data_IF_273796111516
#
_entry.id   IF_273796111516
#
_cell.length_a   1.000
_cell.length_b   1.000
_cell.length_c   1.000
_cell.angle_alpha   90.00
_cell.angle_beta   90.00
_cell.angle_gamma   90.00
#
_symmetry.space_group_name_H-M   'P 1'
#
loop_
_entity.id
_entity.type
_entity.pdbx_description
1 polymer ?
#
# COMPACT_ATOMS: atom_id res chain seq x y z
N UNK A 1 -9.83 -7.34 -7.47
CA UNK A 1 -10.50 -8.09 -7.16
C UNK A 1 -9.86 -9.23 -6.35
N UNK A 2 -10.02 -9.91 -5.15
CA UNK A 2 -9.49 -11.10 -4.69
C UNK A 2 -9.08 -12.04 -5.02
N UNK A 3 -8.17 -12.67 -5.63
CA UNK A 3 -7.78 -14.45 -6.16
C UNK A 3 -7.96 -15.25 -4.68
N UNK A 4 -7.83 -16.63 -5.04
CA UNK A 4 -7.77 -17.33 -3.87
C UNK A 4 -7.00 -17.51 -2.70
N UNK A 5 -5.90 -16.88 -3.04
CA UNK A 5 -4.83 -16.83 -2.01
C UNK A 5 -5.03 -15.16 -1.15
N UNK A 6 -5.06 -14.57 -2.21
CA UNK A 6 -5.27 -13.21 -1.27
C UNK A 6 -6.88 -13.63 -0.57
N UNK A 7 -8.12 -14.02 -0.59
CA UNK A 7 -9.10 -14.21 -0.49
C UNK A 7 -8.81 -14.91 1.49
N UNK A 8 -8.17 -16.07 1.03
CA UNK A 8 -7.49 -16.89 2.27
C UNK A 8 -7.12 -15.89 3.35
N UNK A 9 -5.70 -15.43 2.66
CA UNK A 9 -4.96 -14.42 3.58
C UNK A 9 -5.51 -13.09 4.57
N UNK A 10 -6.85 -13.05 3.64
CA UNK A 10 -7.31 -11.67 3.86
C UNK A 10 -8.45 -12.08 4.57
N UNK A 11 -9.28 -12.90 4.65
CA UNK A 11 -10.16 -13.99 5.14
C UNK A 11 -11.34 -13.19 4.23
N UNK A 12 -11.40 -13.05 3.04
CA UNK A 12 -12.60 -12.66 2.53
C UNK A 12 -12.95 -13.94 1.53
N UNK A 13 -14.14 -13.31 0.48
CA UNK A 13 -14.81 -13.94 -0.71
C UNK A 13 -13.75 -14.09 -1.50
N UNK A 14 -13.85 -15.12 -2.36
CA UNK A 14 -13.08 -15.24 -3.75
C UNK A 14 -13.20 -13.78 -4.70
N UNK A 15 -13.24 -12.80 -5.50
CA UNK A 15 -13.70 -12.06 -5.89
C UNK A 15 -14.12 -10.83 -5.01
N UNK A 16 -13.89 -10.80 -3.34
CA UNK A 16 -14.14 -9.37 -2.88
C UNK A 16 -13.32 -8.09 -3.68
N UNK A 17 -13.44 -6.75 -3.44
CA UNK A 17 -12.94 -5.82 -3.82
C UNK A 17 -11.80 -5.75 -2.55
N UNK A 18 -10.66 -5.37 -2.99
CA UNK A 18 -9.00 -4.91 -2.51
C UNK A 18 -8.90 -3.41 -2.49
N UNK A 19 -7.83 -2.63 -1.83
CA UNK A 19 -7.50 -1.85 -1.86
C UNK A 19 -6.14 -2.27 -2.07
N UNK A 20 -5.17 -1.94 -3.40
CA UNK A 20 -3.69 -2.17 -3.51
C UNK A 20 -3.04 -0.75 -2.97
N UNK A 21 -1.47 -0.75 -2.68
CA UNK A 21 -0.68 0.17 -2.52
C UNK A 21 0.34 -0.90 -3.21
N UNK A 22 1.28 0.07 -4.23
CA UNK A 22 2.24 -0.03 -4.31
C UNK A 22 3.28 1.12 -4.06
N UNK A 23 4.29 0.81 -3.22
CA UNK A 23 5.29 1.67 -2.58
C UNK A 23 6.69 1.89 -2.96
N UNK A 24 7.95 2.37 -3.36
CA UNK A 24 9.18 2.33 -3.18
C UNK A 24 9.45 3.22 -2.17
N UNK A 25 10.27 2.65 -1.28
CA UNK A 25 10.87 3.14 -0.74
C UNK A 25 12.65 3.41 -0.61
N UNK A 26 13.36 4.50 -0.13
CA UNK A 26 14.23 5.25 -0.90
C UNK A 26 15.01 5.34 0.36
N UNK A 27 16.33 5.71 0.54
CA UNK A 27 16.98 6.12 1.88
C UNK A 27 17.34 7.36 1.35
N UNK A 28 18.00 8.10 2.63
CA UNK A 28 18.29 9.25 2.59
C UNK A 28 19.11 10.05 1.52
N UNK A 29 19.63 9.51 0.77
CA UNK A 29 20.04 10.07 -0.96
C UNK A 29 19.21 9.54 -1.77
N UNK A 30 17.95 9.13 -1.26
CA UNK A 30 16.84 9.23 -2.51
C UNK A 30 16.81 7.17 -3.36
N UNK A 31 18.42 6.78 -2.91
CA UNK A 31 18.22 5.47 -3.91
C UNK A 31 17.02 4.36 -3.30
N UNK A 32 16.40 4.18 -4.24
CA UNK A 32 15.71 2.81 -4.20
C UNK A 32 15.89 1.75 -3.03
N UNK A 33 15.34 1.30 -2.16
CA UNK A 33 15.72 -0.12 -1.37
C UNK A 33 14.52 -0.88 -1.39
N UNK A 34 13.41 -0.64 -1.42
CA UNK A 34 12.46 -1.22 -1.10
C UNK A 34 11.64 -1.06 -2.11
N UNK A 35 10.63 -2.13 -2.69
CA UNK A 35 9.64 -2.34 -3.67
C UNK A 35 8.17 -3.11 -3.18
N UNK A 36 7.53 -1.96 -2.33
CA UNK A 36 6.25 -2.73 -1.84
C UNK A 36 5.13 -3.05 -1.91
N UNK A 37 4.22 -4.28 -1.99
CA UNK A 37 3.33 -4.34 -2.56
C UNK A 37 2.08 -4.66 -1.21
N UNK A 38 1.03 -3.90 -0.61
CA UNK A 38 0.12 -4.39 0.18
C UNK A 38 -1.07 -4.64 -0.41
N UNK A 39 -1.75 -5.18 0.48
CA UNK A 39 -3.35 -5.55 -0.15
C UNK A 39 -4.34 -5.48 0.87
N UNK A 40 -5.35 -4.88 0.91
CA UNK A 40 -6.10 -4.12 1.99
C UNK A 40 -7.48 -4.92 1.69
N UNK A 41 -8.33 -5.74 2.70
CA UNK A 41 -9.67 -6.08 2.36
C UNK A 41 -10.43 -4.63 2.31
N UNK A 42 -11.22 -4.15 0.99
CA UNK A 42 -11.68 -3.00 0.93
C UNK A 42 -12.67 -2.70 1.44
N UNK A 43 -13.50 -3.53 2.03
CA UNK A 43 -14.72 -3.16 2.86
C UNK A 43 -14.34 -2.91 4.75
N UNK A 44 -13.46 -3.33 4.81
CA UNK A 44 -12.97 -3.08 6.72
C UNK A 44 -11.84 -1.36 6.46
N UNK A 45 -11.13 -1.25 5.44
CA UNK A 45 -9.98 0.00 5.52
C UNK A 45 -9.96 0.96 4.74
N UNK A 46 -10.05 2.01 5.22
CA UNK A 46 -10.44 3.54 4.53
C UNK A 46 -8.55 4.17 4.42
N UNK A 47 -8.22 4.34 3.54
CA UNK A 47 -6.92 5.48 3.19
C UNK A 47 -7.44 6.90 3.46
N UNK A 48 -6.69 7.35 4.19
CA UNK A 48 -6.92 9.40 4.41
C UNK A 48 -5.31 9.06 3.77
N UNK A 49 -4.90 10.16 2.93
CA UNK A 49 -3.91 10.89 3.13
C UNK A 49 -3.84 12.50 3.16
N UNK A 50 -2.87 12.82 3.93
CA UNK A 50 -2.47 14.41 4.80
C UNK A 50 -1.89 15.19 3.46
N UNK A 51 -2.15 16.45 3.26
CA UNK A 51 -1.27 17.42 2.59
C UNK A 51 -0.04 16.94 3.05
N UNK A 52 1.24 16.63 2.22
CA UNK A 52 2.44 16.90 2.70
C UNK A 52 3.18 18.16 2.37
N UNK A 53 3.32 19.06 3.41
CA UNK A 53 3.92 20.29 3.48
C UNK A 53 5.46 19.85 3.15
N UNK A 54 5.62 19.36 1.84
CA UNK A 54 7.15 19.37 1.20
C UNK A 54 8.17 20.45 1.66
N UNK A 55 8.59 20.43 2.74
CA UNK A 55 9.72 20.54 3.79
C UNK A 55 10.77 19.71 3.73
N UNK A 56 11.42 18.96 2.82
CA UNK A 56 13.15 18.87 3.38
C UNK A 56 13.63 18.58 1.92
N UNK A 57 13.60 19.96 0.97
CA UNK A 57 15.20 20.23 0.52
C UNK A 57 16.30 20.02 1.53
N UNK A 58 16.85 19.14 1.99
CA UNK A 58 17.54 18.95 3.41
C UNK A 58 19.30 18.50 2.86
N UNK A 59 19.38 20.03 2.93
CA UNK A 59 21.08 20.69 2.49
C UNK A 59 21.87 19.85 3.80
#
# INVERSE_FOLDING_TARGET
MADPVQALALQLRPGAALLRSVAVNVDAGGVPVELGTTWFAGDRVTLTVGEDSGASDQA
#
